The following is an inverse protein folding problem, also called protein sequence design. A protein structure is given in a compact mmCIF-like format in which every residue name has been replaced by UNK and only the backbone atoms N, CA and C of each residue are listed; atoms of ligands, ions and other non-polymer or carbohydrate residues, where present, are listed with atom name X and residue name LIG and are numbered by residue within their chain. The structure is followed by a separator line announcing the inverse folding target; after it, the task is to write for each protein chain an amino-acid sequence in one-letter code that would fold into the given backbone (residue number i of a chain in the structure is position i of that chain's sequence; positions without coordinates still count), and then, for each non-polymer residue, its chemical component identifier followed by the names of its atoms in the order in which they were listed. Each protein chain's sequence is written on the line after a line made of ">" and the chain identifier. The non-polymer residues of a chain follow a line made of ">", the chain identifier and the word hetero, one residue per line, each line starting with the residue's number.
data_IF_419937162422
#
_entry.id   IF_419937162422
#
_cell.length_a   1.000
_cell.length_b   1.000
_cell.length_c   1.000
_cell.angle_alpha   90.00
_cell.angle_beta   90.00
_cell.angle_gamma   90.00
#
_symmetry.space_group_name_H-M   'P 1'
#
loop_
_entity.id
_entity.type
_entity.pdbx_description
1 polymer ?
#
# COMPACT_ATOMS: atom_id res chain seq x y z
N UNK A 1 -19.15 13.02 18.17
CA UNK A 1 -17.88 13.31 18.99
C UNK A 1 -16.93 11.95 18.59
N UNK A 2 -17.27 10.93 17.96
CA UNK A 2 -15.99 10.02 17.34
C UNK A 2 -15.54 10.78 15.85
N UNK A 3 -16.56 11.13 15.37
CA UNK A 3 -16.31 11.75 13.82
C UNK A 3 -14.96 12.83 13.92
N UNK A 4 -15.70 13.92 14.97
CA UNK A 4 -14.27 14.78 14.84
C UNK A 4 -13.30 14.63 15.35
N UNK A 5 -13.21 13.33 16.22
CA UNK A 5 -11.68 12.98 16.72
C UNK A 5 -11.34 12.35 16.03
N UNK A 6 -11.93 11.67 14.99
CA UNK A 6 -11.20 10.81 13.34
C UNK A 6 -11.03 11.84 12.41
N UNK A 7 -11.25 13.03 12.13
CA UNK A 7 -11.30 13.95 11.74
C UNK A 7 -10.04 14.47 11.88
N UNK A 8 -9.83 15.39 12.95
CA UNK A 8 -8.55 15.94 14.05
C UNK A 8 -7.73 14.71 13.73
N UNK A 9 -7.77 13.44 13.74
CA UNK A 9 -6.29 12.27 14.22
C UNK A 9 -5.83 12.79 12.37
N UNK A 10 -7.05 12.18 11.54
CA UNK A 10 -6.68 12.30 9.96
C UNK A 10 -5.83 13.50 9.70
N UNK A 11 -6.07 14.92 10.37
CA UNK A 11 -5.61 16.20 9.82
C UNK A 11 -4.44 16.32 10.38
N UNK A 12 -4.07 15.47 11.97
CA UNK A 12 -2.75 15.69 12.71
C UNK A 12 -1.77 15.00 12.05
N UNK A 13 -1.71 13.70 11.05
CA UNK A 13 -1.13 13.26 10.74
C UNK A 13 -1.01 13.20 9.70
N UNK A 14 -1.42 14.07 8.85
CA UNK A 14 -1.42 14.30 7.11
C UNK A 14 0.04 14.91 6.72
N UNK A 15 0.22 15.61 6.95
CA UNK A 15 1.52 16.63 6.35
C UNK A 15 2.81 15.78 7.41
N UNK A 16 2.69 16.05 8.86
CA UNK A 16 4.11 15.58 9.54
C UNK A 16 4.85 14.39 9.59
N UNK A 17 3.67 13.32 9.76
CA UNK A 17 4.31 12.08 9.35
C UNK A 17 4.38 11.50 8.08
N UNK A 18 3.97 12.51 7.07
CA UNK A 18 4.68 12.05 5.80
C UNK A 18 6.31 12.75 5.75
N UNK A 19 6.32 13.64 6.25
CA UNK A 19 7.73 13.92 6.12
C UNK A 19 8.35 13.89 7.46
N UNK A 20 7.76 12.79 8.27
CA UNK A 20 8.62 11.85 8.88
C UNK A 20 9.03 10.65 8.73
N UNK A 21 8.38 10.41 7.71
CA UNK A 21 7.83 9.20 7.30
C UNK A 21 9.01 8.65 5.96
N UNK A 22 9.23 9.75 5.11
CA UNK A 22 9.60 9.47 3.69
C UNK A 22 10.82 10.26 3.58
N UNK A 23 12.11 9.24 3.83
CA UNK A 23 13.40 10.10 3.84
C UNK A 23 13.77 9.85 2.17
N UNK A 24 12.74 9.99 1.69
CA UNK A 24 13.43 10.15 -0.09
C UNK A 24 12.05 11.02 -0.67
N UNK A 25 12.98 12.08 -0.86
CA UNK A 25 12.43 13.00 -1.51
C UNK A 25 11.34 13.06 -2.70
N UNK A 26 11.73 11.71 -3.54
CA UNK A 26 11.15 11.43 -4.53
C UNK A 26 9.67 10.64 -4.08
N UNK A 27 10.04 9.66 -3.08
CA UNK A 27 8.59 9.35 -2.81
C UNK A 27 7.69 10.18 -2.50
N UNK A 28 8.19 11.43 -1.37
CA UNK A 28 7.53 12.23 -0.71
C UNK A 28 6.82 13.08 -1.91
N UNK A 29 7.33 13.36 -3.31
CA UNK A 29 7.05 13.89 -3.93
C UNK A 29 5.40 13.63 -4.76
N UNK A 30 6.08 12.12 -5.01
CA UNK A 30 5.37 11.30 -5.65
C UNK A 30 3.54 10.58 -4.84
N UNK A 31 4.25 10.90 -3.67
CA UNK A 31 2.80 10.76 -2.57
C UNK A 31 2.26 12.15 -2.43
N UNK A 32 3.13 13.31 -2.67
CA UNK A 32 2.07 14.37 -2.81
C UNK A 32 0.59 14.60 -3.49
N UNK A 33 1.65 13.88 -4.85
CA UNK A 33 0.85 14.40 -6.00
C UNK A 33 -0.10 13.10 -6.31
N UNK A 34 -0.23 12.06 -5.74
CA UNK A 34 -1.26 11.19 -5.16
C UNK A 34 -2.40 11.57 -4.74
N UNK A 35 -2.02 12.46 -3.58
CA UNK A 35 -3.11 13.33 -2.49
C UNK A 35 -3.50 13.94 -3.37
N UNK A 36 -3.02 14.64 -3.93
CA UNK A 36 -3.62 16.14 -4.75
C UNK A 36 -4.50 15.45 -6.05
N UNK A 37 -4.07 14.61 -6.90
CA UNK A 37 -4.66 14.02 -7.81
C UNK A 37 -6.25 12.85 -7.42
N UNK A 38 -5.80 12.70 -6.09
CA UNK A 38 -7.12 11.43 -5.67
C UNK A 38 -6.97 10.32 -6.20
N UNK A 39 -5.82 9.75 -7.15
CA UNK A 39 -5.45 9.11 -8.26
C UNK A 39 -4.06 8.81 -7.67
N UNK A 40 -4.28 6.75 -7.79
CA UNK A 40 -2.66 6.16 -7.54
C UNK A 40 -2.86 5.12 -8.75
N UNK A 41 -1.37 5.04 -9.17
CA UNK A 41 -1.20 3.80 -9.61
C UNK A 41 -0.81 2.30 -8.58
N UNK A 42 -0.76 1.29 -9.21
CA UNK A 42 -0.77 0.09 -8.09
C UNK A 42 0.75 0.74 -7.95
N UNK A 43 0.91 0.17 -6.68
CA UNK A 43 2.44 0.31 -5.63
C UNK A 43 2.53 -0.68 -4.82
N UNK A 44 4.06 -1.23 -4.89
CA UNK A 44 4.64 -1.96 -4.34
C UNK A 44 5.67 -1.14 -3.17
N UNK A 45 5.64 -1.24 -2.35
CA UNK A 45 6.18 -1.02 -0.76
C UNK A 45 6.91 -1.81 -0.51
N UNK A 46 8.22 -1.89 -0.40
CA UNK A 46 9.25 -3.03 0.01
C UNK A 46 10.41 -1.94 0.74
N UNK A 47 10.98 -3.13 1.77
CA UNK A 47 11.68 -2.37 2.97
C UNK A 47 11.84 -3.63 4.07
N UNK A 48 13.00 -3.57 4.91
CA UNK A 48 13.02 -4.49 5.93
C UNK A 48 11.71 -4.43 7.18
N UNK A 49 11.38 -5.31 7.68
CA UNK A 49 10.06 -5.19 9.18
C UNK A 49 10.47 -3.88 9.24
N UNK A 50 9.35 -3.98 9.90
CA UNK A 50 9.07 -2.49 10.66
C UNK A 50 9.42 -0.91 10.34
N UNK A 51 9.53 -1.05 9.29
CA UNK A 51 9.65 0.74 8.41
C UNK A 51 8.27 1.35 8.24
N UNK A 52 7.41 0.45 8.68
CA UNK A 52 6.08 1.42 8.22
C UNK A 52 5.60 1.56 7.14
N UNK A 53 5.30 0.24 6.38
CA UNK A 53 5.03 0.08 4.64
C UNK A 53 3.40 0.12 5.31
N UNK A 54 3.08 -0.68 5.86
CA UNK A 54 1.56 -0.51 6.32
C UNK A 54 0.70 0.29 6.48
N UNK A 55 1.60 1.07 7.54
CA UNK A 55 1.00 2.28 7.81
C UNK A 55 1.17 3.69 6.99
N UNK A 56 1.80 3.48 6.00
CA UNK A 56 1.97 4.04 4.75
C UNK A 56 1.05 4.24 3.46
N UNK A 57 0.55 2.37 3.36
CA UNK A 57 -0.49 2.45 2.74
C UNK A 57 -2.05 2.35 3.04
N UNK A 58 -2.27 2.46 4.68
CA UNK A 58 -3.12 3.17 5.66
C UNK A 58 -3.56 4.32 5.48
N UNK A 59 -2.34 5.63 5.70
CA UNK A 59 -2.12 6.73 5.07
C UNK A 59 -2.67 7.12 4.38
N UNK A 60 -2.10 6.31 2.70
CA UNK A 60 -2.47 6.36 1.61
C UNK A 60 -4.26 6.35 1.33
N UNK A 61 -4.91 5.37 1.38
CA UNK A 61 -6.05 5.28 1.51
C UNK A 61 -7.07 6.30 2.58
N UNK A 62 -6.61 6.32 3.66
CA UNK A 62 -7.35 7.04 4.58
C UNK A 62 -7.68 8.69 3.80
N UNK A 63 -6.20 9.12 3.12
CA UNK A 63 -6.36 10.69 2.27
C UNK A 63 -6.52 10.64 0.91
N UNK A 64 -6.99 9.34 0.17
CA UNK A 64 -8.17 9.19 -0.71
C UNK A 64 -9.25 9.24 -0.68
N UNK A 65 -10.08 9.87 -1.70
CA UNK A 65 -11.03 9.26 -1.81
C UNK A 65 -12.09 8.26 -2.28
N UNK A 66 -11.36 6.61 -1.46
CA UNK A 66 -11.51 5.90 -1.60
C UNK A 66 -12.51 4.77 -0.95
N UNK A 67 -13.02 3.74 -1.48
CA UNK A 67 -13.30 2.53 -0.57
C UNK A 67 -12.30 1.28 -0.61
N UNK A 68 -11.88 0.73 0.46
CA UNK A 68 -10.73 0.29 0.66
C UNK A 68 -10.75 -0.98 1.28
N UNK A 69 -10.02 -2.35 0.78
CA UNK A 69 -9.81 -3.53 1.83
C UNK A 69 -8.74 -4.00 1.85
N UNK A 70 -8.76 -4.15 3.32
CA UNK A 70 -7.06 -4.61 3.62
C UNK A 70 -7.28 -6.08 4.19
N UNK A 71 -5.61 -7.30 3.48
CA UNK A 71 -5.78 -8.52 3.40
C UNK A 71 -4.21 -8.20 4.02
N UNK A 72 -3.72 -8.91 4.66
CA UNK A 72 -2.74 -9.97 5.14
C UNK A 72 -2.66 -11.22 4.23
N UNK A 73 -1.36 -10.71 3.51
CA UNK A 73 -1.36 -12.52 2.74
C UNK A 73 -0.30 -13.30 3.80
N UNK A 74 -0.15 -12.94 4.49
CA UNK A 74 0.20 -14.07 5.35
C UNK A 74 -0.49 -14.99 6.24
N UNK A 75 -1.69 -13.96 6.87
CA UNK A 75 -2.90 -14.87 7.36
C UNK A 75 -3.69 -15.44 6.42
N UNK A 76 -3.56 -15.46 5.55
CA UNK A 76 -4.29 -16.12 4.60
C UNK A 76 -3.55 -17.74 4.07
N UNK A 77 -4.45 -18.56 4.37
CA UNK A 77 -3.91 -19.64 3.77
C UNK A 77 -3.99 -20.49 3.11
N UNK A 78 -4.73 -19.42 1.73
CA UNK A 78 -4.69 -20.07 0.40
C UNK A 78 -5.29 -18.56 -0.47
N UNK A 79 -4.25 -19.00 -1.47
CA UNK A 79 -4.53 -18.06 -2.04
C UNK A 79 -6.51 -18.17 -3.07
N UNK A 80 -6.61 -18.91 -2.95
CA UNK A 80 -8.43 -18.82 -3.46
C UNK A 80 -8.97 -18.29 -2.88
N UNK A 81 -9.22 -18.17 -0.81
CA UNK A 81 -9.56 -16.97 -0.02
C UNK A 81 -9.12 -15.60 -0.52
N UNK A 82 -7.96 -15.64 -1.33
CA UNK A 82 -7.67 -13.75 -1.46
C UNK A 82 -8.13 -13.43 -2.65
N UNK A 83 -8.26 -14.71 -3.44
CA UNK A 83 -8.56 -14.51 -4.85
C UNK A 83 -10.55 -13.94 -4.46
N UNK A 84 -10.99 -14.86 -3.89
CA UNK A 84 -12.56 -14.55 -3.31
C UNK A 84 -12.78 -13.25 -2.67
N UNK A 85 -11.89 -12.84 -1.79
CA UNK A 85 -12.06 -11.83 -1.19
C UNK A 85 -12.38 -10.56 -2.10
N UNK A 86 -10.93 -10.31 -2.76
CA UNK A 86 -10.53 -9.44 -4.12
C UNK A 86 -11.86 -9.49 -5.32
N UNK A 87 -11.86 -10.65 -5.68
CA UNK A 87 -13.41 -10.24 -6.86
C UNK A 87 -14.31 -10.01 -5.77
N UNK A 88 -14.81 -10.61 -4.88
CA UNK A 88 -16.19 -9.55 -4.37
C UNK A 88 -16.12 -8.51 -3.70
N UNK A 89 -14.70 -8.00 -3.65
CA UNK A 89 -15.19 -6.35 -3.01
C UNK A 89 -14.93 -5.52 -4.58
N UNK A 90 -13.89 -6.07 -5.66
CA UNK A 90 -14.16 -5.39 -6.81
C UNK A 90 -15.14 -5.88 -7.56
N UNK A 91 -15.69 -6.29 -7.72
CA UNK A 91 -17.21 -6.73 -7.78
C UNK A 91 -18.50 -5.90 -7.33
N UNK A 92 -18.50 -5.27 -6.02
CA UNK A 92 -19.82 -4.89 -5.48
C UNK A 92 -19.32 -3.54 -5.90
N UNK A 93 -20.74 -2.64 -5.66
CA UNK A 93 -20.87 -1.63 -6.24
C UNK A 93 -20.68 -0.85 -4.60
N UNK A 94 -19.28 0.00 -4.77
CA UNK A 94 -18.69 0.71 -3.32
C UNK A 94 -19.38 2.14 -3.46
N UNK A 95 -19.28 2.79 -2.52
CA UNK A 95 -20.28 3.99 -2.09
C UNK A 95 -18.89 5.42 -3.21
N UNK A 96 -17.66 4.79 -3.35
CA UNK A 96 -16.58 5.54 -4.14
C UNK A 96 -16.47 5.14 -5.68
N UNK A 97 -16.14 5.68 -6.34
CA UNK A 97 -15.49 5.67 -7.32
C UNK A 97 -14.32 5.15 -7.52
N UNK A 98 -13.07 5.06 -6.87
CA UNK A 98 -12.24 4.19 -6.50
C UNK A 98 -12.26 3.16 -5.30
N UNK A 99 -12.11 2.06 -5.78
CA UNK A 99 -11.44 1.07 -5.21
C UNK A 99 -9.83 1.03 -4.72
N UNK A 100 -9.32 0.55 -3.12
CA UNK A 100 -7.91 0.34 -3.45
C UNK A 100 -7.63 -1.06 -2.14
N UNK A 101 -6.87 -1.66 -2.53
CA UNK A 101 -6.88 -3.50 -2.46
C UNK A 101 -5.48 -3.06 -1.49
N UNK A 102 -5.71 -3.46 -0.43
CA UNK A 102 -3.81 -3.62 0.63
C UNK A 102 -3.58 -4.76 0.71
N UNK A 103 -2.27 -5.45 0.14
CA UNK A 103 -2.19 -6.85 0.34
C UNK A 103 -0.76 -6.90 1.03
N UNK A 104 -1.25 -7.05 2.16
CA UNK A 104 0.27 -6.55 3.04
C UNK A 104 0.86 -8.11 3.09
N UNK A 105 2.32 -8.31 3.44
CA UNK A 105 3.13 -9.32 3.38
C UNK A 105 3.07 -10.32 2.26
N UNK A 106 3.35 -9.60 1.18
CA UNK A 106 2.87 -10.15 -0.18
C UNK A 106 4.01 -11.42 -0.85
N UNK A 107 5.31 -11.08 -0.12
CA UNK A 107 6.32 -12.27 -0.18
C UNK A 107 5.72 -13.46 0.30
N UNK A 108 5.33 -13.72 1.02
CA UNK A 108 4.33 -14.63 1.33
C UNK A 108 3.65 -15.69 0.45
N UNK A 109 3.14 -14.79 -0.42
CA UNK A 109 2.39 -15.75 -1.66
C UNK A 109 3.40 -16.71 -2.55
N UNK A 110 3.42 -17.74 -2.78
CA UNK A 110 4.05 -18.77 -3.57
C UNK A 110 3.72 -17.87 -5.05
N UNK A 111 4.72 -18.24 -5.81
CA UNK A 111 5.17 -17.65 -7.16
C UNK A 111 4.08 -18.36 -8.59
N UNK A 112 3.79 -19.52 -7.88
CA UNK A 112 2.25 -19.21 -9.06
C UNK A 112 0.74 -18.26 -8.34
N UNK A 113 0.99 -18.57 -6.99
CA UNK A 113 -0.35 -17.39 -6.62
C UNK A 113 0.05 -15.88 -6.94
N UNK A 114 1.32 -15.78 -6.82
CA UNK A 114 1.39 -14.13 -7.48
C UNK A 114 1.13 -14.10 -8.67
N UNK A 115 0.93 -15.51 -9.87
CA UNK A 115 0.87 -15.04 -11.08
C UNK A 115 -0.77 -15.03 -11.17
N UNK A 116 -1.52 -15.84 -10.27
CA UNK A 116 -3.16 -15.42 -9.87
C UNK A 116 -3.82 -14.29 -9.75
N UNK A 117 -2.71 -13.55 -8.55
CA UNK A 117 -3.13 -12.10 -8.29
C UNK A 117 -2.61 -11.15 -9.62
N UNK A 118 -1.64 -11.58 -10.31
CA UNK A 118 -1.20 -11.09 -11.44
C UNK A 118 -2.35 -10.29 -12.39
N UNK A 119 -3.38 -11.76 -12.42
CA UNK A 119 -4.54 -11.79 -13.36
C UNK A 119 -5.26 -10.91 -12.90
N UNK A 120 -5.90 -11.09 -11.21
CA UNK A 120 -6.80 -9.97 -11.19
C UNK A 120 -6.43 -9.08 -11.15
N UNK A 121 -5.07 -8.23 -11.07
CA UNK A 121 -4.40 -6.63 -11.04
C UNK A 121 -4.87 -6.59 -12.37
N UNK A 122 -4.71 -6.98 -13.50
CA UNK A 122 -5.29 -6.78 -15.44
C UNK A 122 -7.04 -6.62 -14.99
N UNK A 123 -7.22 -7.81 -14.38
CA UNK A 123 -9.10 -7.48 -14.35
C UNK A 123 -9.73 -6.39 -14.49
N UNK A 124 -9.34 -6.14 -12.98
CA UNK A 124 -10.04 -5.34 -12.10
C UNK A 124 -9.27 -3.93 -12.42
N UNK A 125 -8.07 -3.41 -13.12
CA UNK A 125 -7.53 -2.26 -13.07
C UNK A 125 -8.04 -1.33 -13.54
N UNK A 126 -9.20 -1.01 -14.05
CA UNK A 126 -10.54 0.23 -14.40
C UNK A 126 -11.18 0.83 -12.75
N UNK A 127 -10.62 -0.06 -11.93
CA UNK A 127 -11.79 0.49 -10.94
C UNK A 127 -11.00 0.31 -9.51
N UNK A 128 -10.11 -0.63 -9.50
CA UNK A 128 -9.03 -1.06 -8.67
C UNK A 128 -7.74 -1.05 -8.46
N UNK A 129 -7.24 -0.41 -7.66
CA UNK A 129 -5.54 -0.20 -7.05
C UNK A 129 -5.19 -0.87 -6.24
N UNK A 130 -4.18 -1.62 -6.33
CA UNK A 130 -3.30 -2.70 -5.58
C UNK A 130 -2.13 -2.08 -4.28
N UNK A 131 -2.10 -1.93 -3.58
CA UNK A 131 -0.98 -1.43 -2.50
C UNK A 131 -0.67 -2.51 -2.11
N UNK A 132 0.67 -2.98 -2.99
CA UNK A 132 1.37 -4.69 -2.12
C UNK A 132 2.59 -3.86 -1.07
N UNK A 133 2.75 -4.38 -0.37
CA UNK A 133 4.00 -4.65 0.92
C UNK A 133 5.00 -5.86 0.84
N UNK A 134 5.69 -5.60 0.82
CA UNK A 134 6.93 -7.04 1.05
C UNK A 134 8.31 -6.52 1.81
N UNK A 135 8.51 -7.34 2.18
CA UNK A 135 9.76 -7.11 2.73
C UNK A 135 11.04 -7.60 1.94
N UNK A 136 10.60 -8.40 1.24
CA UNK A 136 11.69 -9.05 0.20
C UNK A 136 11.64 -8.61 -1.37
N UNK A 137 11.36 -7.63 -2.15
CA UNK A 137 11.46 -7.47 -3.18
C UNK A 137 12.00 -8.74 -4.04
N UNK A 138 12.60 -9.27 -4.21
CA UNK A 138 13.59 -10.46 -4.86
C UNK A 138 12.18 -11.84 -4.72
N UNK A 139 11.40 -11.79 -4.13
CA UNK A 139 10.17 -12.63 -3.91
C UNK A 139 9.41 -12.42 -4.58
N UNK A 140 8.73 -11.24 -4.98
CA UNK A 140 7.89 -10.56 -5.83
C UNK A 140 8.32 -10.83 -7.87
N UNK A 141 7.30 -11.69 -8.20
CA UNK A 141 7.28 -11.82 -9.36
C UNK A 141 7.79 -10.70 -10.44
N UNK A 142 8.29 -10.52 -11.29
CA UNK A 142 8.50 -9.62 -12.56
C UNK A 142 7.54 -8.86 -13.08
N UNK A 143 6.48 -9.96 -13.35
CA UNK A 143 5.42 -9.17 -13.97
C UNK A 143 4.39 -8.47 -13.09
N UNK A 144 4.30 -8.92 -11.76
CA UNK A 144 3.88 -8.02 -10.57
C UNK A 144 4.47 -6.67 -10.67
N UNK A 145 5.90 -6.46 -10.56
CA UNK A 145 6.87 -5.80 -10.33
C UNK A 145 6.74 -4.90 -11.44
N UNK A 146 6.65 -5.21 -12.68
CA UNK A 146 6.86 -4.17 -13.79
C UNK A 146 5.13 -3.45 -14.09
N UNK A 147 4.21 -3.99 -13.37
CA UNK A 147 3.02 -3.13 -12.96
C UNK A 147 2.97 -2.26 -12.12
N UNK A 148 3.84 -2.14 -11.24
CA UNK A 148 3.44 -1.22 -9.91
C UNK A 148 4.86 -0.25 -9.85
N UNK A 149 4.30 0.88 -9.36
CA UNK A 149 5.34 1.77 -9.05
C UNK A 149 5.95 1.31 -7.61
N UNK A 150 7.35 1.33 -7.42
CA UNK A 150 8.27 0.28 -6.71
C UNK A 150 8.90 1.54 -5.90
N UNK A 151 8.51 1.27 -4.43
CA UNK A 151 9.74 2.32 -3.72
C UNK A 151 9.77 1.64 -2.41
N UNK A 152 11.09 2.08 -2.20
CA UNK A 152 11.91 1.33 -1.08
C UNK A 152 11.53 2.09 0.57
N UNK A 153 10.79 1.22 1.22
CA UNK A 153 10.72 1.83 2.55
C UNK A 153 11.92 2.10 3.66
N UNK A 154 12.21 3.34 3.79
CA UNK A 154 13.54 3.26 4.93
C UNK A 154 13.04 3.91 6.52
N UNK A 155 13.19 3.45 7.13
CA UNK A 155 12.82 4.53 8.50
C UNK A 155 13.89 5.44 8.23
N UNK A 156 13.36 6.56 8.48
CA UNK A 156 14.05 7.70 8.79
C UNK A 156 14.62 7.90 10.25
N UNK A 157 15.92 7.49 10.02
CA UNK A 157 16.78 8.03 11.50
C UNK A 157 16.63 9.05 11.33
N UNK A 158 16.30 9.61 13.05
CA UNK A 158 16.86 11.59 13.22
C UNK A 158 17.95 10.93 13.05
N UNK A 159 18.54 12.59 13.44
CA UNK A 159 20.04 12.93 12.67
C UNK A 159 20.75 11.97 13.84
N UNK A 160 20.89 12.20 15.10
CA UNK A 160 21.28 11.51 15.99
C UNK A 160 21.59 9.97 15.94
N UNK A 161 20.30 9.63 15.21
CA UNK A 161 20.58 7.72 14.82
C UNK A 161 21.19 7.73 13.71
N UNK A 162 21.22 8.62 13.22
CA UNK A 162 22.68 8.51 11.71
C UNK A 162 23.63 8.55 12.19
N UNK A 163 24.05 9.21 12.79
CA UNK A 163 25.64 9.66 13.61
C UNK A 163 25.76 8.52 14.28
N UNK A 164 25.21 7.24 14.88
CA UNK A 164 25.83 6.00 15.51
C UNK A 164 26.09 5.48 14.72
N UNK A 165 26.02 5.50 13.22
CA UNK A 165 25.95 4.26 12.37
C UNK A 165 26.89 4.73 11.42
N UNK A 166 27.65 5.70 11.68
CA UNK A 166 28.69 6.74 10.75
C UNK A 166 29.51 6.62 11.41
#
# INVERSE_FOLDING_TARGET
>A
METLKHSLWVEKYRPSELENYIGNDHLKSKVSVYLESGDIPHLLLFGRAGTGKTTLAKLLVNNIDCDYLYINASDENSVDVVREKVKNFASTLGFKDMKVIILDECDYITPNAQAALRNLMETFSKNCRFILTCNYVERIIDPIQSRCQSFQICLLYTSDAADEFS
#
